data_IF_751330398535
#
_entry.id   IF_751330398535
#
_cell.length_a   1.000
_cell.length_b   1.000
_cell.length_c   1.000
_cell.angle_alpha   90.00
_cell.angle_beta   90.00
_cell.angle_gamma   90.00
#
_symmetry.space_group_name_H-M   'P 1'
#
loop_
_entity.id
_entity.type
_entity.pdbx_description
1 polymer ?
#
# COMPACT_ATOMS: atom_id res chain seq x y z
N UNK A 1 19.83 -12.99 12.10
CA UNK A 1 18.71 -13.54 12.77
C UNK A 1 18.41 -13.63 11.44
N UNK A 2 18.10 -14.61 10.43
CA UNK A 2 17.05 -15.20 9.95
C UNK A 2 16.25 -15.56 10.60
N UNK A 3 14.96 -14.97 10.38
CA UNK A 3 13.48 -15.10 10.75
C UNK A 3 13.34 -16.40 9.92
N UNK A 4 12.64 -17.70 10.15
CA UNK A 4 12.46 -19.12 9.48
C UNK A 4 10.90 -18.43 8.75
N UNK A 5 10.81 -18.50 7.59
CA UNK A 5 10.17 -18.26 7.02
C UNK A 5 8.33 -18.44 6.94
N UNK A 6 7.85 -19.43 7.78
CA UNK A 6 7.06 -19.86 8.43
C UNK A 6 6.78 -18.57 9.05
N UNK A 7 7.46 -18.26 10.14
CA UNK A 7 7.21 -17.29 11.14
C UNK A 7 6.90 -16.03 10.14
N UNK A 8 7.53 -15.64 9.38
CA UNK A 8 7.72 -14.25 8.54
C UNK A 8 6.19 -14.14 7.96
N UNK A 9 5.51 -15.35 6.85
CA UNK A 9 4.34 -15.35 6.50
C UNK A 9 3.44 -15.04 7.79
N UNK A 10 3.57 -15.27 8.89
CA UNK A 10 2.25 -15.28 10.38
C UNK A 10 2.24 -13.84 10.57
N UNK A 11 3.61 -13.36 10.61
CA UNK A 11 3.98 -11.96 11.07
C UNK A 11 2.83 -11.02 10.09
N UNK A 12 3.22 -11.40 8.95
CA UNK A 12 2.39 -10.27 7.72
C UNK A 12 0.86 -10.43 7.41
N UNK A 13 0.61 -11.94 8.19
CA UNK A 13 -0.47 -12.03 7.71
C UNK A 13 -1.23 -11.16 9.03
N UNK A 14 -0.30 -11.28 10.26
CA UNK A 14 -0.92 -10.35 11.37
C UNK A 14 -0.95 -8.64 11.36
N UNK A 15 -0.35 -8.51 10.32
CA UNK A 15 -0.09 -7.13 9.74
C UNK A 15 -1.33 -6.71 8.99
N UNK A 16 -1.98 -7.35 8.57
CA UNK A 16 -3.30 -7.28 7.11
C UNK A 16 -4.38 -7.04 8.01
N UNK A 17 -5.03 -6.08 7.18
CA UNK A 17 -6.02 -4.84 7.66
C UNK A 17 -7.39 -4.81 6.86
N UNK A 18 -7.92 -4.75 7.35
CA UNK A 18 -9.04 -3.83 5.90
C UNK A 18 -9.43 -5.64 5.45
N UNK A 19 -9.71 -5.10 4.04
CA UNK A 19 -10.17 -5.56 2.80
C UNK A 19 -9.09 -7.37 2.29
N UNK A 20 -7.54 -6.76 3.09
CA UNK A 20 -6.42 -7.68 3.03
C UNK A 20 -6.60 -8.97 3.61
N UNK A 21 -7.19 -8.92 4.63
CA UNK A 21 -7.01 -9.83 6.02
C UNK A 21 -8.25 -11.12 5.46
N UNK A 22 -9.33 -10.39 4.83
CA UNK A 22 -11.08 -11.47 4.21
C UNK A 22 -10.55 -11.81 3.29
N UNK A 23 -9.57 -11.64 2.04
CA UNK A 23 -8.98 -11.96 0.97
C UNK A 23 -7.96 -13.32 1.44
N UNK A 24 -7.15 -12.76 2.60
CA UNK A 24 -6.45 -14.46 2.76
C UNK A 24 -7.24 -15.38 3.72
N UNK A 25 -8.15 -14.91 4.30
CA UNK A 25 -9.12 -16.17 4.68
C UNK A 25 -9.75 -17.13 3.92
N UNK A 26 -10.42 -15.85 3.03
CA UNK A 26 -10.82 -16.70 1.33
C UNK A 26 -9.74 -17.87 0.52
N UNK A 27 -8.74 -17.18 0.95
CA UNK A 27 -7.95 -17.96 -0.25
C UNK A 27 -7.37 -19.21 0.56
N UNK A 28 -6.75 -18.47 2.42
CA UNK A 28 -6.89 -20.55 3.04
C UNK A 28 -8.04 -21.63 3.14
N UNK A 29 -9.45 -20.60 3.00
CA UNK A 29 -10.96 -21.37 2.78
C UNK A 29 -10.60 -22.00 1.68
N UNK A 30 -10.44 -21.63 0.62
CA UNK A 30 -10.43 -22.22 -0.54
C UNK A 30 -8.89 -23.57 -0.38
N UNK A 31 -7.94 -23.17 -0.14
CA UNK A 31 -6.97 -24.10 0.23
C UNK A 31 -7.58 -25.48 0.50
N UNK A 32 -7.72 -25.03 2.03
CA UNK A 32 -8.32 -26.00 3.02
C UNK A 32 -9.49 -27.12 2.16
N UNK A 33 -10.39 -26.39 1.57
CA UNK A 33 -11.52 -27.45 1.03
C UNK A 33 -10.38 -27.87 -0.88
N UNK A 34 -9.54 -27.64 -1.14
CA UNK A 34 -9.00 -28.50 -2.24
C UNK A 34 -7.98 -29.35 -1.93
N UNK A 35 -7.91 -29.33 -0.41
CA UNK A 35 -6.99 -30.38 0.31
C UNK A 35 -5.64 -29.94 0.12
N UNK A 36 -5.11 -28.61 -0.55
CA UNK A 36 -3.87 -28.11 -0.50
C UNK A 36 -3.31 -27.48 0.46
N UNK A 37 -2.16 -27.91 0.70
CA UNK A 37 -1.22 -27.13 1.74
C UNK A 37 -1.05 -25.75 1.82
N UNK A 38 -1.23 -25.37 3.34
CA UNK A 38 -1.39 -23.58 3.27
C UNK A 38 -0.30 -23.33 2.95
N UNK A 39 -0.25 -21.62 3.16
CA UNK A 39 0.92 -20.96 2.06
C UNK A 39 2.42 -20.84 3.46
N UNK A 40 3.34 -21.39 3.42
CA UNK A 40 4.30 -21.09 4.41
C UNK A 40 5.69 -20.53 4.36
N UNK A 41 5.35 -20.66 2.56
CA UNK A 41 6.67 -19.75 1.62
C UNK A 41 6.52 -18.20 1.56
N UNK A 42 7.34 -17.22 1.46
CA UNK A 42 7.33 -15.97 1.51
C UNK A 42 6.96 -15.70 0.10
N UNK A 43 7.58 -16.22 -0.98
CA UNK A 43 7.38 -16.19 -2.64
C UNK A 43 5.59 -16.12 -2.89
N UNK A 44 5.51 -17.04 -2.03
CA UNK A 44 3.89 -17.38 -2.44
C UNK A 44 3.09 -16.69 -2.02
N UNK A 45 3.21 -16.02 -0.79
CA UNK A 45 2.68 -14.71 -0.10
C UNK A 45 2.73 -13.28 -0.90
N UNK A 46 3.84 -13.39 -1.46
CA UNK A 46 4.33 -12.14 -2.53
C UNK A 46 3.76 -12.34 -3.37
N UNK A 47 3.42 -13.20 -4.27
CA UNK A 47 2.83 -13.35 -5.73
C UNK A 47 1.20 -13.28 -5.30
N UNK A 48 1.15 -13.55 -4.22
CA UNK A 48 -0.53 -13.18 -3.66
C UNK A 48 -0.87 -12.22 -4.24
N UNK A 49 -0.22 -11.68 -3.12
CA UNK A 49 -0.07 -10.27 -2.89
C UNK A 49 -0.16 -9.08 -4.08
N UNK A 50 0.37 -9.50 -4.66
CA UNK A 50 0.69 -8.98 -5.74
C UNK A 50 -0.70 -8.91 -6.96
N UNK A 51 -1.32 -10.63 -7.10
CA UNK A 51 -2.82 -10.51 -7.88
C UNK A 51 -3.33 -10.62 -7.68
N UNK A 52 -3.65 -10.11 -5.89
CA UNK A 52 -5.06 -10.08 -5.46
C UNK A 52 -5.49 -8.93 -4.46
N UNK A 53 -4.49 -8.19 -3.95
CA UNK A 53 -3.81 -7.28 -3.40
C UNK A 53 -3.96 -5.77 -3.87
N UNK A 54 -3.36 -5.88 -5.08
CA UNK A 54 -2.85 -4.93 -5.94
C UNK A 54 -3.52 -4.89 -7.29
N UNK A 55 -4.20 -4.29 -7.53
CA UNK A 55 -5.22 -3.72 -8.63
C UNK A 55 -3.82 -3.98 -9.82
N UNK A 56 -4.76 -4.38 -10.73
CA UNK A 56 -3.43 -4.26 -12.26
C UNK A 56 -3.20 -3.25 -12.13
N UNK A 57 -3.75 -1.84 -11.89
CA UNK A 57 -3.28 -0.30 -12.64
C UNK A 57 -2.87 -0.17 -11.04
N UNK A 58 -1.93 -0.80 -10.22
CA UNK A 58 -1.76 0.12 -8.81
C UNK A 58 -0.63 0.80 -9.37
N UNK A 59 0.35 0.34 -10.80
CA UNK A 59 1.64 1.75 -10.67
C UNK A 59 1.25 2.76 -11.12
N UNK A 60 -0.08 2.82 -11.95
CA UNK A 60 -1.22 3.85 -12.57
C UNK A 60 -1.60 4.70 -11.12
N UNK A 61 -2.18 4.36 -10.51
CA UNK A 61 -2.56 5.13 -9.13
C UNK A 61 -1.59 5.54 -8.69
N UNK A 62 -0.11 4.83 -8.50
CA UNK A 62 0.72 5.41 -7.48
C UNK A 62 1.31 6.37 -8.29
N UNK A 63 1.36 6.29 -9.54
CA UNK A 63 1.65 7.48 -10.57
C UNK A 63 0.64 8.78 -10.67
N UNK A 64 -0.37 8.31 -10.39
CA UNK A 64 -1.25 9.69 -10.07
C UNK A 64 -1.01 10.52 -9.20
N UNK A 65 -0.72 9.43 -8.03
CA UNK A 65 -0.78 10.28 -6.61
C UNK A 65 0.27 10.96 -6.30
N UNK A 66 1.94 10.46 -7.06
CA UNK A 66 2.79 11.08 -7.42
C UNK A 66 2.73 12.51 -7.95
N UNK A 67 2.16 12.28 -9.33
CA UNK A 67 1.84 13.49 -9.93
C UNK A 67 1.14 14.67 -9.07
N UNK A 68 -0.34 14.69 -8.73
CA UNK A 68 -0.97 14.95 -7.67
C UNK A 68 0.11 15.89 -6.75
N UNK A 69 0.92 15.00 -5.89
CA UNK A 69 1.84 15.56 -4.57
C UNK A 69 2.28 16.88 -5.33
N UNK A 70 3.08 15.90 -6.47
CA UNK A 70 4.03 17.12 -7.31
C UNK A 70 3.23 18.10 -7.78
N UNK A 71 2.28 18.08 -8.69
CA UNK A 71 1.09 19.31 -8.87
C UNK A 71 1.26 20.56 -7.81
N UNK A 72 0.38 19.74 -6.53
CA UNK A 72 0.44 20.47 -5.74
C UNK A 72 1.52 21.68 -5.22
N UNK A 73 2.55 20.59 -4.57
CA UNK A 73 4.23 21.63 -4.23
C UNK A 73 4.28 22.50 -5.48
N UNK A 74 3.64 22.06 -6.32
CA UNK A 74 4.27 23.29 -7.53
C UNK A 74 3.27 24.56 -7.94
N UNK A 75 1.94 24.01 -7.63
CA UNK A 75 0.85 25.20 -7.16
C UNK A 75 0.89 26.05 -5.96
N UNK A 76 1.57 25.29 -4.97
CA UNK A 76 1.45 26.23 -3.62
C UNK A 76 3.38 26.86 -3.62
N UNK A 77 4.27 26.32 -4.30
CA UNK A 77 4.99 27.23 -4.95
C UNK A 77 5.09 28.36 -5.77
N UNK A 78 4.16 28.60 -6.60
CA UNK A 78 3.84 29.29 -7.99
C UNK A 78 3.01 30.43 -7.09
N UNK A 79 1.75 29.92 -5.78
CA UNK A 79 1.15 30.75 -4.89
C UNK A 79 1.93 31.58 -4.18
N UNK A 80 3.15 31.47 -3.75
CA UNK A 80 4.18 31.93 -2.39
C UNK A 80 4.83 32.80 -3.21
N UNK A 81 5.56 32.62 -4.76
CA UNK A 81 6.05 33.40 -5.76
C UNK A 81 5.07 34.12 -5.91
N UNK A 82 4.22 34.55 -6.33
CA UNK A 82 2.65 35.42 -6.76
C UNK A 82 2.37 36.22 -5.51
N UNK A 83 2.70 36.56 -4.25
CA UNK A 83 2.29 36.88 -3.38
C UNK A 83 3.20 38.75 -3.24
N UNK A 84 2.18 39.95 -4.21
CA UNK A 84 2.86 41.27 -3.75
C UNK A 84 2.55 41.66 -2.17
N UNK A 85 3.76 42.18 -1.58
CA UNK A 85 4.46 42.29 -0.40
C UNK A 85 3.35 43.06 0.05
N UNK A 86 2.20 42.38 0.68
CA UNK A 86 1.23 43.10 1.54
C UNK A 86 0.59 41.91 2.23
N UNK A 87 0.83 40.71 2.80
CA UNK A 87 0.19 40.13 4.08
C UNK A 87 0.91 39.53 4.66
N UNK A 88 2.16 40.33 4.90
CA UNK A 88 2.73 40.31 6.57
C UNK A 88 2.61 41.89 7.27
N UNK A 89 1.51 41.87 7.40
CA UNK A 89 1.19 43.00 8.45
C UNK A 89 -0.32 42.83 9.03
N UNK A 90 -0.35 41.63 10.28
CA UNK A 90 -1.23 42.05 11.34
C UNK A 90 -1.43 40.64 11.68
N UNK A 91 -1.31 40.20 12.35
CA UNK A 91 -1.29 39.43 13.76
C UNK A 91 -0.46 39.70 15.05
N UNK A 92 -1.28 40.60 15.67
CA UNK A 92 -0.61 41.27 16.88
C UNK A 92 -1.80 42.08 17.49
#
# INVERSE_FOLDING_TARGET
MEIPEVKQVKLVVYKFKGSAITLWDQMETNKRLARKPTIKTWHRLQKLMREQLLPSDFEHFLFKQYQSCAQCGHIVKEFTMNVPSECMSESQ
#
